data_IF_864486961427
#
_entry.id   IF_864486961427
#
_cell.length_a   1.000
_cell.length_b   1.000
_cell.length_c   1.000
_cell.angle_alpha   90.00
_cell.angle_beta   90.00
_cell.angle_gamma   90.00
#
_symmetry.space_group_name_H-M   'P 1'
#
loop_
_entity.id
_entity.type
_entity.pdbx_description
1 polymer ?
#
# COMPACT_ATOMS: atom_id res chain seq x y z
N UNK A 1 -5.06 -15.66 -9.14
CA UNK A 1 -5.19 -15.21 -7.73
C UNK A 1 -4.69 -16.95 -7.32
N UNK A 2 -4.29 -17.54 -6.57
CA UNK A 2 -4.12 -18.96 -6.13
C UNK A 2 -4.56 -19.36 -4.61
N UNK A 3 -4.94 -17.80 -3.80
CA UNK A 3 -4.95 -18.07 -2.25
C UNK A 3 -6.75 -17.27 -2.31
N UNK A 4 -7.15 -16.71 -2.98
CA UNK A 4 -8.25 -15.79 -2.78
C UNK A 4 -8.42 -14.89 -2.34
N UNK A 5 -6.90 -14.04 -2.02
CA UNK A 5 -6.87 -12.91 -1.56
C UNK A 5 -7.42 -11.75 -2.64
N UNK A 6 -7.99 -10.64 -1.68
CA UNK A 6 -8.45 -9.32 -2.53
C UNK A 6 -7.72 -8.26 -1.83
N UNK A 7 -7.01 -7.68 -2.91
CA UNK A 7 -5.78 -6.04 -2.87
C UNK A 7 -6.99 -4.75 -2.45
N UNK A 8 -7.09 -4.58 -1.49
CA UNK A 8 -7.64 -3.24 -1.69
C UNK A 8 -6.56 -2.26 -2.12
N UNK A 9 -7.36 -0.85 -3.24
CA UNK A 9 -6.59 -0.13 -4.03
C UNK A 9 -6.35 1.57 -3.30
N UNK A 10 -5.51 2.19 -2.18
CA UNK A 10 -5.97 3.07 -1.64
C UNK A 10 -6.09 4.44 -2.97
N UNK A 11 -6.64 5.45 -2.40
CA UNK A 11 -7.38 6.37 -2.97
C UNK A 11 -6.23 7.43 -3.08
N UNK A 12 -6.26 7.97 -3.99
CA UNK A 12 -5.18 9.62 -3.87
C UNK A 12 -5.08 10.34 -2.73
N UNK A 13 -5.93 10.29 -2.53
CA UNK A 13 -6.18 11.11 -1.06
C UNK A 13 -5.30 10.21 0.01
N UNK A 14 -5.78 9.29 0.39
CA UNK A 14 -5.38 8.17 1.62
C UNK A 14 -3.66 7.64 1.25
N UNK A 15 -3.11 7.94 0.06
CA UNK A 15 -1.78 7.60 -0.23
C UNK A 15 -0.76 9.24 0.17
N UNK A 16 -1.63 10.11 -0.55
CA UNK A 16 -1.07 11.42 -0.26
C UNK A 16 -1.11 11.38 1.03
N UNK A 17 -1.99 11.28 1.97
CA UNK A 17 -2.12 11.59 3.57
C UNK A 17 -1.40 10.91 4.27
N UNK A 18 -0.71 9.42 3.80
CA UNK A 18 0.28 8.89 5.04
C UNK A 18 1.93 9.11 4.01
N UNK A 19 1.74 9.54 2.68
CA UNK A 19 2.72 9.85 2.10
C UNK A 19 3.45 8.78 1.02
N UNK A 20 2.92 8.17 0.65
CA UNK A 20 3.18 6.92 -0.18
C UNK A 20 2.72 6.89 -1.19
N UNK A 21 3.15 6.42 -2.33
CA UNK A 21 2.58 6.01 -3.82
C UNK A 21 1.49 4.91 -3.79
N UNK A 22 0.21 4.79 -4.49
CA UNK A 22 -0.76 4.16 -4.68
C UNK A 22 -0.52 2.50 -5.34
N UNK A 23 0.88 2.91 -5.55
CA UNK A 23 1.25 1.47 -6.35
C UNK A 23 2.06 1.11 -5.15
N UNK A 24 2.93 1.80 -4.06
CA UNK A 24 4.10 1.15 -3.35
C UNK A 24 5.15 2.04 -3.80
N UNK A 25 6.24 1.69 -3.13
CA UNK A 25 6.31 0.84 -2.00
C UNK A 25 5.67 1.40 -0.75
N UNK A 26 4.68 0.38 -0.10
CA UNK A 26 3.88 1.11 1.08
C UNK A 26 4.51 1.19 2.82
N UNK A 27 6.20 1.09 2.89
CA UNK A 27 6.44 0.89 4.41
C UNK A 27 8.19 1.71 3.57
N UNK A 28 8.34 2.11 4.82
CA UNK A 28 9.89 1.94 4.93
C UNK A 28 10.85 0.84 5.03
N UNK A 29 12.21 1.42 4.60
CA UNK A 29 13.09 -0.16 4.42
C UNK A 29 13.54 -0.67 5.41
N UNK A 30 13.46 -0.07 6.51
CA UNK A 30 13.64 -0.55 8.28
C UNK A 30 12.29 -1.09 8.74
N UNK A 31 11.47 -1.12 7.82
CA UNK A 31 9.83 -1.66 8.74
C UNK A 31 10.40 -3.48 9.00
N UNK A 32 9.84 -4.13 9.89
CA UNK A 32 10.23 -5.08 10.18
C UNK A 32 8.87 -5.97 9.44
N UNK A 33 7.61 -6.14 8.40
CA UNK A 33 6.56 -5.88 8.71
C UNK A 33 5.74 -6.52 9.79
#
# INVERSE_FOLDING_TARGET
ARLGVELETLSTEQADYIGVPVTGPFKPGHYRY
#
